data_IF_436961022743
#
_entry.id   IF_436961022743
#
_cell.length_a   1.000
_cell.length_b   1.000
_cell.length_c   1.000
_cell.angle_alpha   90.00
_cell.angle_beta   90.00
_cell.angle_gamma   90.00
#
_symmetry.space_group_name_H-M   'P 1'
#
loop_
_entity.id
_entity.type
_entity.pdbx_description
1 polymer ?
#
# COMPACT_ATOMS: atom_id res chain seq x y z
N UNK A 1 12.14 0.20 -1.63
CA UNK A 1 12.13 0.56 -0.40
C UNK A 1 11.08 0.86 0.81
N UNK A 2 10.15 1.79 0.20
CA UNK A 2 8.88 2.29 1.08
C UNK A 2 8.34 0.66 1.44
N UNK A 3 8.13 0.04 0.40
CA UNK A 3 7.58 -0.99 0.33
C UNK A 3 7.96 -2.00 1.49
N UNK A 4 9.01 -2.36 1.74
CA UNK A 4 9.52 -3.10 2.85
C UNK A 4 9.26 -2.60 3.93
N UNK A 5 9.58 -1.15 3.98
CA UNK A 5 9.29 -0.32 5.44
C UNK A 5 7.91 -0.58 5.55
N UNK A 6 7.18 -0.63 4.77
CA UNK A 6 5.39 -0.43 4.74
C UNK A 6 5.02 -2.26 5.29
N UNK A 7 5.76 -3.14 4.85
CA UNK A 7 5.81 -4.45 5.26
C UNK A 7 6.39 -4.49 6.69
N UNK A 8 7.57 -4.14 7.18
CA UNK A 8 7.82 -4.44 8.39
C UNK A 8 6.77 -3.16 9.69
N UNK A 9 6.39 -2.00 9.08
CA UNK A 9 5.46 -1.52 10.03
C UNK A 9 4.04 -2.05 10.15
N UNK A 10 3.74 -3.02 9.10
CA UNK A 10 2.59 -3.67 9.61
C UNK A 10 2.65 -5.17 9.90
N UNK A 11 4.14 -5.43 10.51
CA UNK A 11 4.04 -7.05 10.90
C UNK A 11 4.68 -6.83 11.97
N UNK A 12 5.75 -6.33 12.31
CA UNK A 12 6.83 -6.20 13.51
C UNK A 12 6.23 -4.97 14.11
N UNK A 13 5.93 -5.81 15.70
CA UNK A 13 5.60 -5.11 17.22
C UNK A 13 6.73 -4.75 18.17
N UNK A 14 7.31 -3.67 18.35
CA UNK A 14 8.60 -4.02 18.97
C UNK A 14 8.63 -2.55 19.39
N UNK A 15 9.35 -2.03 20.48
CA UNK A 15 9.13 -0.78 21.24
C UNK A 15 10.55 -0.33 20.82
N UNK A 16 11.45 -0.83 20.15
CA UNK A 16 12.86 -0.90 19.48
C UNK A 16 12.71 -0.33 18.14
N UNK A 17 13.24 1.27 17.97
CA UNK A 17 12.98 1.50 16.79
C UNK A 17 13.75 0.91 15.31
N UNK A 18 13.19 0.92 14.15
CA UNK A 18 13.42 0.69 13.28
C UNK A 18 14.12 1.30 11.82
N UNK A 19 14.94 1.64 11.69
CA UNK A 19 15.32 2.84 10.55
C UNK A 19 15.60 2.09 8.90
N UNK A 20 15.07 2.15 8.12
CA UNK A 20 15.58 2.05 6.95
C UNK A 20 15.92 3.21 6.38
N UNK A 21 17.61 3.03 6.08
CA UNK A 21 18.42 4.04 5.36
C UNK A 21 18.88 3.49 3.52
N UNK A 22 19.14 4.42 3.08
CA UNK A 22 20.14 4.11 1.77
C UNK A 22 20.82 5.37 1.08
N UNK A 23 20.85 5.46 -0.09
CA UNK A 23 22.07 6.13 -1.44
C UNK A 23 21.09 6.38 -2.11
N UNK A 24 20.90 7.75 -2.82
CA UNK A 24 20.30 7.79 -4.12
C UNK A 24 21.87 7.57 -5.17
N UNK A 25 23.15 8.34 -5.17
CA UNK A 25 24.27 7.77 -6.04
C UNK A 25 25.16 6.46 -5.12
N UNK A 26 25.88 6.03 -6.07
CA UNK A 26 26.77 4.89 -5.63
C UNK A 26 27.81 5.44 -4.77
N UNK A 27 28.49 4.96 -3.80
CA UNK A 27 29.82 4.85 -3.08
C UNK A 27 31.23 5.67 -3.90
N UNK A 28 31.13 5.27 -5.21
CA UNK A 28 32.47 5.72 -5.64
C UNK A 28 32.10 7.10 -6.29
N UNK A 29 30.74 7.89 -6.26
CA UNK A 29 30.58 8.99 -6.95
C UNK A 29 31.22 10.08 -5.88
N UNK A 30 31.28 11.41 -6.67
CA UNK A 30 32.20 12.59 -5.88
C UNK A 30 30.49 12.89 -5.37
N UNK A 31 30.45 13.23 -3.78
CA UNK A 31 29.59 13.34 -3.03
C UNK A 31 28.28 12.05 -3.27
N UNK A 32 28.64 11.44 -2.67
CA UNK A 32 27.98 10.22 -2.46
C UNK A 32 27.12 10.60 -1.21
N UNK A 33 26.22 10.16 -0.94
CA UNK A 33 25.26 10.51 0.19
C UNK A 33 25.37 9.19 1.37
N UNK A 34 25.74 8.21 0.90
CA UNK A 34 25.36 6.75 1.89
C UNK A 34 26.33 7.07 2.99
N UNK A 35 27.49 7.74 3.40
CA UNK A 35 27.92 7.81 4.27
C UNK A 35 27.32 8.72 5.46
N UNK A 36 26.25 9.58 4.97
CA UNK A 36 25.67 10.85 5.92
C UNK A 36 24.70 10.06 6.21
N UNK A 37 23.92 9.36 5.35
CA UNK A 37 22.31 8.91 5.23
C UNK A 37 22.88 7.73 6.96
N UNK A 38 23.68 6.40 6.84
CA UNK A 38 23.73 5.84 7.34
C UNK A 38 24.09 6.39 9.23
N UNK A 39 25.18 7.58 9.00
CA UNK A 39 25.13 8.18 10.25
C UNK A 39 23.82 9.18 10.96
N UNK A 40 22.92 9.35 10.26
CA UNK A 40 21.59 10.00 10.01
C UNK A 40 20.71 9.13 10.80
N UNK A 41 20.70 7.76 10.27
CA UNK A 41 19.84 6.67 10.54
C UNK A 41 20.28 6.11 12.01
N UNK A 42 22.07 5.93 11.99
CA UNK A 42 22.09 5.91 13.83
C UNK A 42 21.44 6.74 14.53
N UNK A 43 22.03 8.19 14.69
CA UNK A 43 21.18 8.96 14.56
C UNK A 43 20.06 8.81 15.60
N UNK A 44 18.98 8.60 14.55
CA UNK A 44 17.89 8.65 14.31
C UNK A 44 17.02 6.79 15.14
N UNK A 45 17.90 6.09 14.78
CA UNK A 45 17.63 4.96 15.96
C UNK A 45 18.08 5.07 17.36
N UNK A 46 18.34 6.23 17.92
CA UNK A 46 19.62 5.95 19.27
C UNK A 46 18.64 7.39 19.82
N UNK A 47 17.64 8.41 18.97
CA UNK A 47 17.06 9.73 19.50
C UNK A 47 15.82 8.60 20.48
N UNK A 48 15.64 9.13 21.55
CA UNK A 48 14.52 8.26 22.78
C UNK A 48 13.30 9.37 22.06
N UNK A 49 12.18 8.68 22.55
CA UNK A 49 10.54 9.11 22.60
C UNK A 49 10.46 9.04 21.60
N UNK A 50 10.53 8.78 20.51
CA UNK A 50 9.80 8.69 19.12
C UNK A 50 9.59 7.71 18.33
N UNK A 51 9.92 6.57 19.15
CA UNK A 51 9.69 5.02 19.01
C UNK A 51 8.60 4.52 20.19
N UNK A 52 7.65 4.14 19.57
CA UNK A 52 6.49 3.20 20.60
C UNK A 52 5.89 2.06 19.87
N UNK A 53 4.91 1.38 20.80
CA UNK A 53 4.51 0.27 20.18
C UNK A 53 3.41 0.86 18.82
N UNK A 54 3.90 0.59 17.97
CA UNK A 54 3.05 1.32 16.05
C UNK A 54 3.56 2.01 15.78
N UNK A 55 4.90 2.33 16.41
CA UNK A 55 5.83 3.75 15.61
C UNK A 55 7.05 3.74 15.40
N UNK A 56 7.72 2.37 14.89
CA UNK A 56 8.85 1.76 15.21
C UNK A 56 9.48 2.24 14.26
N UNK A 57 8.59 2.49 12.84
CA UNK A 57 9.15 1.92 11.43
C UNK A 57 9.49 3.86 10.81
N UNK A 58 10.69 3.97 10.61
CA UNK A 58 10.65 5.30 9.75
C UNK A 58 11.56 4.89 8.70
N UNK A 59 11.90 6.06 7.71
CA UNK A 59 12.45 5.93 6.41
C UNK A 59 13.72 7.14 6.60
N UNK A 60 14.91 7.06 6.48
CA UNK A 60 15.77 8.41 6.86
C UNK A 60 16.54 8.47 5.32
N UNK A 61 16.48 9.38 4.75
CA UNK A 61 17.40 9.79 2.86
C UNK A 61 17.20 11.29 2.74
N UNK A 62 17.78 11.48 2.33
CA UNK A 62 17.95 12.98 2.03
C UNK A 62 17.57 14.13 2.61
N UNK A 63 18.14 13.76 4.06
CA UNK A 63 17.87 14.76 5.22
C UNK A 63 16.24 15.41 5.69
N UNK A 64 15.56 13.83 5.33
CA UNK A 64 14.26 13.61 5.75
C UNK A 64 14.18 12.78 6.68
N UNK A 65 12.68 12.96 7.89
CA UNK A 65 12.41 11.38 8.41
C UNK A 65 10.97 11.22 8.19
N UNK A 66 10.82 10.08 7.22
CA UNK A 66 9.32 10.12 7.07
C UNK A 66 8.66 8.74 7.33
N UNK A 67 7.08 8.76 7.31
CA UNK A 67 6.63 7.53 8.02
C UNK A 67 6.79 6.96 6.10
N UNK A 68 6.83 5.33 6.07
CA UNK A 68 6.71 4.61 5.32
C UNK A 68 5.14 4.81 4.86
N UNK A 69 4.22 5.26 5.30
CA UNK A 69 3.02 5.41 4.84
C UNK A 69 3.45 6.27 4.16
N UNK A 70 2.71 6.51 2.44
CA UNK A 70 2.75 7.75 1.81
C UNK A 70 4.39 8.38 1.34
N UNK A 71 5.75 7.51 1.81
CA UNK A 71 6.35 7.29 1.11
C UNK A 71 6.61 6.87 -0.62
N UNK A 72 6.97 7.98 -1.07
CA UNK A 72 6.76 6.86 -2.58
C UNK A 72 8.76 7.24 -3.24
N UNK A 73 9.26 6.55 -4.21
CA UNK A 73 10.62 6.68 -4.72
C UNK A 73 9.77 7.35 -6.29
N UNK A 74 10.22 8.19 -6.30
CA UNK A 74 9.89 8.97 -8.03
C UNK A 74 11.38 9.53 -8.49
N UNK A 75 11.43 9.28 -10.13
CA UNK A 75 12.49 9.96 -10.06
C UNK A 75 13.88 10.06 -9.90
N UNK A 76 14.48 8.65 -8.87
CA UNK A 76 15.71 8.85 -8.36
C UNK A 76 15.24 9.42 -6.96
N UNK A 77 14.33 10.22 -6.56
CA UNK A 77 13.95 11.19 -4.87
C UNK A 77 13.28 10.25 -4.02
N UNK A 78 13.15 10.13 -3.39
CA UNK A 78 12.05 9.61 -2.35
C UNK A 78 11.57 11.27 -1.72
N UNK A 79 10.23 11.06 -1.88
CA UNK A 79 8.98 12.00 -1.86
C UNK A 79 7.99 11.53 -1.06
N UNK A 80 7.83 12.51 0.46
CA UNK A 80 6.47 12.22 1.35
C UNK A 80 5.37 12.48 1.14
N UNK A 81 4.54 11.64 0.85
CA UNK A 81 3.08 12.02 0.61
C UNK A 81 2.37 12.21 1.71
N UNK A 82 1.26 12.56 1.89
CA UNK A 82 0.46 13.38 2.77
C UNK A 82 0.67 12.71 4.24
N UNK A 83 1.40 13.32 4.81
CA UNK A 83 1.11 13.18 6.79
C UNK A 83 2.34 12.26 6.55
N UNK A 84 3.20 11.88 5.47
CA UNK A 84 4.14 11.17 5.55
C UNK A 84 5.83 11.77 6.15
N UNK A 85 5.94 12.88 5.61
CA UNK A 85 7.20 14.10 6.49
C UNK A 85 6.98 14.12 7.76
N UNK A 86 7.64 13.44 8.44
CA UNK A 86 7.91 13.45 9.99
C UNK A 86 8.30 14.63 10.30
N UNK A 87 9.69 14.72 10.27
CA UNK A 87 10.73 15.54 10.44
C UNK A 87 11.96 15.45 9.24
N UNK A 88 12.94 15.99 9.69
CA UNK A 88 14.28 16.60 9.01
C UNK A 88 15.64 16.28 9.79
N UNK A 89 16.70 16.06 9.21
CA UNK A 89 18.12 15.47 9.50
C UNK A 89 18.92 16.92 9.46
N UNK A 90 19.09 17.55 10.83
CA UNK A 90 19.68 19.06 10.58
C UNK A 90 21.32 18.49 11.56
N UNK A 91 22.54 18.85 10.85
CA UNK A 91 23.94 18.24 11.24
C UNK A 91 23.97 17.19 12.14
N UNK A 92 23.25 15.98 10.79
CA UNK A 92 23.09 14.30 11.15
C UNK A 92 22.68 14.03 12.31
N UNK A 93 21.72 15.19 13.25
CA UNK A 93 21.03 14.74 14.07
C UNK A 93 19.53 14.63 13.41
N UNK A 94 18.34 13.76 13.83
CA UNK A 94 17.05 13.78 13.39
C UNK A 94 16.26 15.09 14.16
N UNK A 95 15.42 15.58 13.58
CA UNK A 95 14.67 16.31 14.08
C UNK A 95 12.94 16.25 13.84
N UNK A 96 12.47 15.79 14.63
CA UNK A 96 10.94 15.43 15.09
C UNK A 96 10.23 16.42 14.63
N UNK A 97 9.28 16.87 13.51
CA UNK A 97 8.35 18.17 13.33
C UNK A 97 6.65 17.16 14.06
N UNK A 98 7.02 16.37 13.56
CA UNK A 98 5.20 15.01 14.18
C UNK A 98 5.92 13.90 14.41
N UNK A 99 5.41 13.18 15.49
CA UNK A 99 5.42 12.27 15.72
C UNK A 99 5.07 11.17 14.60
N UNK A 100 5.41 9.87 14.49
CA UNK A 100 4.66 8.83 13.39
C UNK A 100 3.50 8.53 14.31
N UNK A 101 2.01 8.88 13.31
CA UNK A 101 0.90 9.05 13.63
C UNK A 101 0.36 7.56 13.85
N UNK A 102 -0.81 7.20 14.45
CA UNK A 102 -0.94 5.34 14.76
C UNK A 102 -1.57 5.07 13.32
N UNK A 103 -0.68 5.80 12.20
CA UNK A 103 -1.46 5.34 11.26
C UNK A 103 -1.16 3.89 10.48
N UNK A 104 -0.80 3.17 10.96
CA UNK A 104 -1.30 1.80 10.81
C UNK A 104 -2.34 1.27 11.83
N UNK A 105 -3.52 1.51 11.34
CA UNK A 105 -4.46 0.82 11.94
C UNK A 105 -4.65 -0.32 12.72
N UNK A 106 -3.99 -1.51 11.81
CA UNK A 106 -4.22 -2.91 11.92
C UNK A 106 -2.06 -3.60 11.67
N UNK A 107 -1.94 -4.30 13.05
CA UNK A 107 -0.73 -5.10 12.65
C UNK A 107 -1.24 -6.34 12.72
N UNK A 108 -0.43 -7.45 11.35
CA UNK A 108 -0.32 -8.16 11.13
C UNK A 108 0.37 -9.67 12.49
N UNK A 109 -0.53 -10.11 12.53
CA UNK A 109 0.83 -11.26 13.72
C UNK A 109 1.18 -12.61 12.63
N UNK A 110 2.29 -12.44 12.19
CA UNK A 110 2.84 -13.56 11.43
C UNK A 110 3.81 -13.93 11.88
N UNK A 111 3.48 -14.77 13.36
CA UNK A 111 4.79 -15.24 14.15
C UNK A 111 4.60 -16.49 13.97
N UNK A 112 3.46 -16.97 13.71
CA UNK A 112 3.16 -18.58 13.24
C UNK A 112 3.53 -18.66 11.78
N UNK A 113 3.42 -17.74 10.94
CA UNK A 113 4.60 -18.15 9.87
C UNK A 113 5.64 -19.00 10.24
N UNK A 114 6.09 -19.82 9.31
CA UNK A 114 7.68 -20.85 8.70
C UNK A 114 8.46 -20.12 7.68
N UNK A 115 9.35 -19.48 8.03
CA UNK A 115 10.24 -18.92 7.17
C UNK A 115 9.91 -19.24 5.40
N UNK A 116 9.78 -20.55 5.39
CA UNK A 116 9.77 -21.77 4.31
C UNK A 116 8.20 -21.39 3.53
N UNK A 117 7.15 -20.81 4.48
CA UNK A 117 5.58 -20.66 3.98
C UNK A 117 6.27 -19.32 3.14
N UNK A 118 5.88 -19.40 2.03
CA UNK A 118 5.41 -18.50 0.93
C UNK A 118 4.13 -18.00 1.15
N UNK A 119 3.94 -16.08 1.39
CA UNK A 119 3.24 -15.46 1.38
C UNK A 119 2.34 -15.94 -0.25
N UNK A 120 0.85 -15.25 0.37
CA UNK A 120 -0.15 -14.94 -1.01
C UNK A 120 0.37 -14.61 -2.16
N UNK A 121 0.55 -15.21 -3.19
CA UNK A 121 0.68 -14.43 -4.73
C UNK A 121 -0.61 -13.22 -4.50
N UNK A 122 0.24 -12.12 -4.91
CA UNK A 122 -0.63 -10.91 -5.47
C UNK A 122 -0.44 -10.20 -6.68
N UNK A 123 -1.31 -9.94 -7.60
CA UNK A 123 -0.98 -9.19 -8.75
C UNK A 123 -0.54 -7.99 -8.42
N UNK A 124 0.12 -7.40 -9.55
CA UNK A 124 -0.45 -5.70 -9.76
C UNK A 124 -0.49 -5.42 -11.04
N UNK A 125 -1.65 -5.02 -11.30
CA UNK A 125 -2.42 -4.91 -13.10
C UNK A 125 -2.60 -3.32 -12.86
N UNK A 126 -1.44 -2.76 -13.99
CA UNK A 126 -2.00 -0.78 -14.64
C UNK A 126 -3.21 -1.31 -15.03
N UNK A 127 -4.22 -0.52 -14.77
CA UNK A 127 -5.04 -0.03 -15.68
C UNK A 127 -4.77 1.22 -16.57
N UNK A 128 -5.16 1.13 -17.69
CA UNK A 128 -4.70 2.26 -19.41
C UNK A 128 -6.23 1.92 -19.94
N UNK A 129 -6.06 3.24 -20.69
CA UNK A 129 -7.31 2.81 -21.44
C UNK A 129 -8.20 1.78 -22.20
N UNK A 130 -7.13 0.78 -22.64
CA UNK A 130 -7.46 -0.69 -23.34
C UNK A 130 -7.22 -1.90 -22.43
N UNK A 131 -7.17 -1.19 -21.16
CA UNK A 131 -7.59 -2.38 -20.44
C UNK A 131 -8.16 -3.65 -20.59
N UNK A 132 -7.56 -4.75 -20.60
CA UNK A 132 -8.40 -6.32 -21.09
C UNK A 132 -8.56 -6.78 -19.50
N UNK A 133 -10.16 -7.44 -19.73
CA UNK A 133 -10.30 -8.26 -18.46
C UNK A 133 -9.59 -9.65 -18.34
N UNK A 134 -8.88 -10.24 -19.93
CA UNK A 134 -8.04 -11.13 -19.82
C UNK A 134 -7.07 -11.10 -19.11
N UNK A 135 -5.73 -10.26 -18.27
CA UNK A 135 -4.99 -10.15 -17.81
C UNK A 135 -5.35 -10.31 -16.52
N UNK A 136 -6.87 -9.70 -16.08
CA UNK A 136 -7.11 -10.71 -14.69
C UNK A 136 -7.63 -12.02 -15.04
N UNK A 137 -8.49 -12.61 -15.80
CA UNK A 137 -8.25 -14.01 -15.91
C UNK A 137 -6.54 -14.90 -15.79
N UNK A 138 -5.75 -14.54 -16.66
CA UNK A 138 -4.44 -14.48 -16.60
C UNK A 138 -3.99 -15.01 -15.24
N UNK A 139 -3.89 -13.77 -14.57
CA UNK A 139 -3.04 -13.55 -13.46
C UNK A 139 -4.42 -14.84 -12.22
N UNK A 140 -5.40 -14.96 -12.00
CA UNK A 140 -5.89 -16.41 -11.57
C UNK A 140 -5.47 -17.22 -12.09
N UNK A 141 -5.23 -17.60 -13.16
CA UNK A 141 -5.23 -18.80 -13.86
C UNK A 141 -3.65 -19.32 -13.42
N UNK A 142 -3.14 -18.38 -13.22
CA UNK A 142 -1.46 -18.22 -12.98
C UNK A 142 -1.67 -18.94 -11.25
N UNK A 143 -2.61 -18.64 -10.50
CA UNK A 143 -2.87 -18.70 -8.83
C UNK A 143 -2.68 -17.59 -8.17
N UNK A 144 -2.67 -16.45 -8.69
CA UNK A 144 -2.79 -14.87 -7.44
C UNK A 144 -4.12 -15.20 -6.56
N UNK A 145 -3.64 -15.25 -5.23
CA UNK A 145 -4.81 -15.10 -4.09
C UNK A 145 -5.13 -13.99 -4.13
N UNK A 146 -4.63 -12.75 -4.35
CA UNK A 146 -5.04 -11.33 -4.85
C UNK A 146 -4.61 -10.62 -5.56
N UNK A 147 -5.28 -9.54 -6.12
CA UNK A 147 -4.97 -8.40 -7.34
C UNK A 147 -5.30 -7.33 -6.71
N UNK A 148 -4.17 -6.37 -7.06
CA UNK A 148 -4.25 -4.81 -6.33
C UNK A 148 -4.22 -4.28 -7.82
N UNK A 149 -5.34 -3.38 -8.38
CA UNK A 149 -5.57 -2.61 -9.64
C UNK A 149 -5.28 -0.84 -9.28
N UNK A 150 -4.13 -0.67 -10.44
CA UNK A 150 -3.56 0.14 -10.39
C UNK A 150 -4.42 1.53 -11.24
N UNK A 151 -5.25 2.15 -10.87
CA UNK A 151 -6.28 2.82 -11.70
C UNK A 151 -5.94 4.26 -12.20
N UNK A 152 -6.34 5.35 -12.80
CA UNK A 152 -5.85 6.46 -13.13
C UNK A 152 -7.41 7.28 -12.84
N UNK A 153 -6.72 8.75 -11.74
CA UNK A 153 -7.37 9.00 -11.20
C UNK A 153 -8.01 8.63 -9.69
N UNK A 154 -8.98 8.95 -9.21
CA UNK A 154 -9.60 8.62 -7.65
C UNK A 154 -9.76 7.01 -8.06
N UNK A 155 -8.55 6.15 -8.90
CA UNK A 155 -9.07 4.75 -8.95
C UNK A 155 -10.17 4.53 -9.67
N UNK A 156 -9.93 5.18 -10.83
CA UNK A 156 -11.34 4.63 -12.26
C UNK A 156 -10.15 3.79 -13.03
N UNK A 157 -11.47 3.07 -13.33
CA UNK A 157 -10.68 2.32 -14.34
C UNK A 157 -11.80 1.65 -15.54
N UNK A 158 -11.45 1.64 -16.69
CA UNK A 158 -12.42 1.30 -17.60
C UNK A 158 -13.03 -0.11 -17.26
N UNK A 159 -14.02 -0.56 -17.32
CA UNK A 159 -15.30 -1.88 -17.65
C UNK A 159 -15.07 -1.69 -19.51
N UNK A 160 -13.21 -2.50 -19.53
CA UNK A 160 -13.60 -2.60 -21.48
C UNK A 160 -13.91 -4.03 -21.33
N UNK A 161 -15.41 -3.85 -21.76
CA UNK A 161 -16.10 -4.73 -22.84
C UNK A 161 -15.36 -6.42 -22.84
N UNK A 162 -15.91 -7.24 -21.82
CA UNK A 162 -15.46 -8.38 -22.03
C UNK A 162 -16.27 -9.49 -20.82
N UNK A 163 -16.57 -8.71 -19.84
CA UNK A 163 -17.04 -9.62 -19.05
C UNK A 163 -19.04 -9.79 -19.38
N UNK A 164 -19.12 -11.18 -20.37
CA UNK A 164 -20.57 -11.01 -20.83
C UNK A 164 -21.58 -10.11 -20.59
N UNK A 165 -22.09 -10.06 -21.78
CA UNK A 165 -23.31 -8.64 -22.13
C UNK A 165 -24.13 -9.47 -20.64
N UNK A 166 -24.53 -8.85 -19.35
CA UNK A 166 -25.36 -9.46 -18.36
C UNK A 166 -25.95 -8.07 -17.67
N UNK A 167 -26.97 -7.27 -18.07
CA UNK A 167 -27.54 -6.11 -17.46
C UNK A 167 -26.47 -4.95 -17.68
N UNK A 168 -27.93 -3.49 -17.73
CA UNK A 168 -27.45 -2.64 -18.62
C UNK A 168 -28.03 -1.27 -17.60
N UNK A 169 -28.01 -1.90 -16.09
CA UNK A 169 -28.30 -1.04 -15.02
C UNK A 169 -27.26 -0.73 -13.91
N UNK A 170 -26.12 -0.90 -14.14
CA UNK A 170 -25.08 -0.21 -13.01
C UNK A 170 -24.35 1.17 -13.34
N UNK A 171 -25.51 2.28 -14.05
CA UNK A 171 -24.62 3.09 -14.33
C UNK A 171 -24.88 4.51 -13.14
N UNK A 172 -24.80 3.98 -11.99
CA UNK A 172 -24.77 4.71 -10.71
C UNK A 172 -23.81 4.71 -9.53
N UNK A 173 -23.34 3.53 -9.56
CA UNK A 173 -22.42 3.55 -8.61
C UNK A 173 -20.44 3.50 -8.70
N UNK A 174 -20.79 4.63 -9.82
CA UNK A 174 -19.10 5.29 -9.69
C UNK A 174 -19.11 5.97 -9.44
N UNK A 175 -19.46 6.46 -7.64
CA UNK A 175 -18.91 7.39 -6.56
C UNK A 175 -17.74 6.98 -5.84
N UNK A 176 -16.90 7.69 -6.02
CA UNK A 176 -15.78 8.11 -5.20
C UNK A 176 -16.02 7.40 -3.93
N UNK A 177 -14.46 7.04 -3.59
CA UNK A 177 -13.43 6.54 -2.24
C UNK A 177 -12.90 7.76 -2.14
N UNK A 178 -13.23 8.58 -1.36
CA UNK A 178 -11.76 9.78 -0.93
C UNK A 178 -12.87 10.69 0.59
N UNK A 179 -12.12 9.19 1.42
CA UNK A 179 -12.02 9.33 2.98
C UNK A 179 -11.94 8.59 3.63
N UNK A 180 -11.18 7.65 3.71
CA UNK A 180 -10.40 6.57 4.52
C UNK A 180 -9.19 6.74 5.40
N UNK A 181 -9.54 7.66 5.93
CA UNK A 181 -8.54 7.83 7.42
C UNK A 181 -9.50 8.02 8.92
N UNK A 182 -10.80 7.32 8.43
CA UNK A 182 -11.45 7.65 9.39
C UNK A 182 -12.26 6.21 9.81
N UNK A 183 -12.41 5.37 9.18
CA UNK A 183 -13.14 3.93 9.53
C UNK A 183 -12.66 2.59 8.58
N UNK A 184 -11.96 1.67 9.37
CA UNK A 184 -11.24 0.04 8.97
C UNK A 184 -10.94 -0.29 7.73
N UNK A 185 -10.93 -1.32 7.38
CA UNK A 185 -10.92 -1.69 5.87
C UNK A 185 -12.48 -1.99 4.85
N UNK A 186 -12.43 -1.09 3.65
CA UNK A 186 -13.26 -1.32 2.89
C UNK A 186 -13.52 -2.63 1.93
N UNK A 187 -14.19 -3.48 2.23
CA UNK A 187 -14.66 -4.17 1.55
C UNK A 187 -15.98 -4.06 0.19
N UNK A 188 -15.49 -4.27 -1.04
CA UNK A 188 -16.42 -4.40 -1.80
C UNK A 188 -17.13 -5.73 -1.53
N UNK A 189 -18.61 -5.27 -1.55
CA UNK A 189 -19.56 -6.69 -1.72
C UNK A 189 -20.15 -6.65 -2.99
N UNK A 190 -19.60 -7.16 -4.02
CA UNK A 190 -20.26 -7.73 -4.95
C UNK A 190 -21.63 -8.50 -4.69
N UNK A 191 -22.86 -8.41 -4.26
CA UNK A 191 -23.82 -9.48 -4.64
C UNK A 191 -23.90 -9.79 -5.96
N UNK A 192 -24.08 -10.84 -6.89
CA UNK A 192 -24.34 -11.55 -7.55
C UNK A 192 -25.91 -12.08 -7.18
N UNK A 193 -27.44 -11.25 -7.94
CA UNK A 193 -28.54 -11.69 -7.81
C UNK A 193 -28.87 -12.10 -9.27
N UNK A 194 -28.47 -13.47 -9.25
CA UNK A 194 -29.66 -14.01 -10.39
C UNK A 194 -31.01 -13.90 -10.67
N UNK A 195 -30.99 -13.77 -11.94
CA UNK A 195 -32.84 -13.41 -11.69
C UNK A 195 -33.53 -15.09 -12.36
N UNK A 196 -33.73 -15.33 -12.58
CA UNK A 196 -34.98 -16.80 -13.29
C UNK A 196 -35.89 -16.14 -13.98
N UNK A 197 -36.04 -16.01 -14.99
CA UNK A 197 -37.45 -15.65 -15.22
C UNK A 197 -38.49 -15.88 -15.26
N UNK A 198 -38.43 -16.85 -14.84
CA UNK A 198 -39.07 -18.12 -15.28
C UNK A 198 -39.96 -18.52 -14.21
N UNK A 199 -39.16 -18.25 -12.46
CA UNK A 199 -39.77 -18.84 -11.28
C UNK A 199 -40.20 -17.82 -10.68
N UNK A 200 -39.52 -16.68 -10.87
CA UNK A 200 -40.75 -15.74 -9.86
C UNK A 200 -40.14 -15.31 -8.38
N UNK A 201 -39.05 -15.91 -8.08
CA UNK A 201 -38.24 -15.91 -6.86
C UNK A 201 -36.77 -15.71 -6.32
N UNK A 202 -36.23 -15.15 -5.99
CA UNK A 202 -34.84 -15.10 -4.94
C UNK A 202 -34.66 -16.11 -4.70
N UNK A 203 -33.37 -16.92 -5.26
CA UNK A 203 -32.76 -17.77 -4.48
C UNK A 203 -31.66 -17.46 -3.96
N UNK A 204 -31.42 -18.28 -2.44
CA UNK A 204 -30.09 -17.62 -1.54
C UNK A 204 -28.73 -18.08 -1.99
N UNK A 205 -27.85 -17.25 -2.18
CA UNK A 205 -26.37 -17.25 -2.23
C UNK A 205 -25.54 -18.98 -2.07
N UNK A 206 -24.17 -18.77 -3.02
CA UNK A 206 -23.82 -19.51 -2.46
C UNK A 206 -22.29 -18.25 -2.28
N UNK A 207 -21.34 -18.48 -1.36
CA UNK A 207 -20.30 -17.44 -1.37
C UNK A 207 -18.75 -17.73 -2.24
N UNK A 208 -19.13 -16.42 -2.81
CA UNK A 208 -17.96 -16.57 -4.04
C UNK A 208 -16.76 -15.99 -2.76
N UNK A 209 -15.15 -16.05 -3.14
CA UNK A 209 -14.07 -15.61 -2.02
C UNK A 209 -14.27 -14.29 -2.60
N UNK A 210 -13.66 -13.91 -1.45
CA UNK A 210 -13.58 -12.57 -1.39
C UNK A 210 -12.39 -11.51 -2.02
N UNK A 211 -12.47 -11.87 -3.37
CA UNK A 211 -11.11 -11.80 -4.06
C UNK A 211 -10.72 -10.43 -4.72
N UNK A 212 -11.01 -8.94 -4.60
CA UNK A 212 -11.39 -7.80 -5.40
C UNK A 212 -10.73 -6.69 -4.35
N UNK A 213 -9.66 -6.35 -3.89
CA UNK A 213 -8.64 -5.00 -2.94
C UNK A 213 -8.46 -3.87 -4.16
N UNK A 214 -9.74 -3.05 -4.61
CA UNK A 214 -9.34 -1.91 -5.65
C UNK A 214 -8.58 -0.33 -4.59
N UNK A 215 -7.50 -0.45 -4.53
CA UNK A 215 -6.56 0.42 -4.11
C UNK A 215 -6.03 1.38 -4.84
N UNK A 216 -6.91 2.85 -4.76
CA UNK A 216 -6.48 3.75 -5.49
C UNK A 216 -5.32 4.25 -5.02
N UNK A 217 -4.30 4.35 -6.11
CA UNK A 217 -3.36 5.55 -5.38
C UNK A 217 -3.18 6.76 -6.09
N UNK A 218 -4.35 7.77 -5.67
CA UNK A 218 -4.56 9.00 -6.32
C UNK A 218 -2.94 10.15 -7.00
N UNK A 219 -2.85 10.37 -7.93
CA UNK A 219 -1.81 11.08 -8.61
C UNK A 219 -2.53 12.46 -8.61
N UNK A 220 -1.95 13.14 -7.15
CA UNK A 220 -1.83 14.65 -6.81
C UNK A 220 -0.71 15.00 -6.65
#
# INVERSE_FOLDING_TARGET
MPEIAAFLALTVTSDKPIVMTGAIKPHTAIGADGPGNIVAAVNTATTTGWSSMGHEVVIVIQDKVMAPWGTKKENSLFLPGPRSLLGGIVDLKPFFRWLPGPCAPMKFDISQLVPETSLPEVAILPAHQDFRSGLVAAAIDMGAKGIVLVGYGDGYWLLASGIGRGDQEDRRENQSCDSLCRRGPVRIRGKRTDWDRDSGRSLESTPTTDLLTVSALGWS
#
